data_IF_597291929595
#
_entry.id   IF_597291929595
#
_cell.length_a   1.000
_cell.length_b   1.000
_cell.length_c   1.000
_cell.angle_alpha   90.00
_cell.angle_beta   90.00
_cell.angle_gamma   90.00
#
_symmetry.space_group_name_H-M   'P 1'
#
loop_
_entity.id
_entity.type
_entity.pdbx_description
1 polymer ?
#
# COMPACT_ATOMS: atom_id res chain seq x y z
N UNK A 1 -15.42 -9.66 3.42
CA UNK A 1 -15.84 -8.20 4.04
C UNK A 1 -15.33 -7.45 2.74
N UNK A 2 -16.72 -6.32 3.36
CA UNK A 2 -16.08 -4.85 2.60
C UNK A 2 -14.73 -4.16 2.42
N UNK A 3 -14.44 -4.21 1.06
CA UNK A 3 -13.21 -3.03 1.09
C UNK A 3 -13.69 -2.06 1.86
N UNK A 4 -13.53 -1.25 2.52
CA UNK A 4 -13.04 0.08 3.24
C UNK A 4 -13.39 0.67 1.39
N UNK A 5 -14.00 1.65 1.25
CA UNK A 5 -13.68 2.72 -0.12
C UNK A 5 -12.26 3.75 0.18
N UNK A 6 -12.36 4.16 1.21
CA UNK A 6 -10.88 4.89 2.02
C UNK A 6 -10.01 4.12 2.59
N UNK A 7 -8.79 4.53 2.40
CA UNK A 7 -7.63 3.10 2.84
C UNK A 7 -6.20 4.76 3.53
N UNK A 8 -6.00 3.89 4.13
CA UNK A 8 -4.88 5.26 4.70
C UNK A 8 -3.87 5.20 4.12
N UNK A 9 -3.46 4.42 3.11
CA UNK A 9 -2.79 4.76 1.63
C UNK A 9 -3.36 5.83 1.26
N UNK A 10 -4.54 6.11 0.95
CA UNK A 10 -5.07 7.46 0.15
C UNK A 10 -5.28 8.76 1.20
N UNK A 11 -5.01 8.44 2.15
CA UNK A 11 -4.97 9.73 3.00
C UNK A 11 -3.70 10.32 3.22
N UNK A 12 -2.50 9.14 2.90
CA UNK A 12 -0.88 9.75 3.04
C UNK A 12 -0.63 9.97 1.80
N UNK A 13 -1.14 9.44 0.71
CA UNK A 13 -1.32 10.04 -0.86
C UNK A 13 -1.55 11.32 -0.94
N UNK A 14 -2.84 11.87 -1.00
CA UNK A 14 -3.66 12.87 -0.86
C UNK A 14 -2.92 14.41 -0.04
N UNK A 15 -2.21 13.96 1.01
CA UNK A 15 -2.13 15.11 2.40
C UNK A 15 -0.62 15.04 2.93
N UNK A 16 -0.08 13.41 2.83
CA UNK A 16 0.90 13.08 3.52
C UNK A 16 2.26 13.88 2.94
N UNK A 17 2.32 14.22 1.69
CA UNK A 17 3.71 15.04 1.52
C UNK A 17 3.89 16.48 1.90
N UNK A 18 2.42 17.36 2.05
CA UNK A 18 2.53 18.27 2.67
C UNK A 18 2.48 17.98 4.43
N UNK A 19 2.18 17.28 4.99
CA UNK A 19 2.18 17.09 6.36
C UNK A 19 3.91 16.51 6.45
N UNK A 20 4.56 15.57 5.93
CA UNK A 20 5.75 15.41 6.44
C UNK A 20 6.63 16.84 5.67
N UNK A 21 6.72 17.31 5.49
CA UNK A 21 7.04 18.98 4.68
C UNK A 21 6.86 19.65 6.51
N UNK A 22 5.89 19.82 6.76
CA UNK A 22 5.62 20.33 8.23
C UNK A 22 5.84 19.70 9.44
N UNK A 23 6.21 18.34 9.20
CA UNK A 23 6.48 17.67 10.63
C UNK A 23 8.11 17.13 10.06
N UNK A 24 9.03 17.84 9.35
CA UNK A 24 10.43 17.14 9.23
C UNK A 24 10.97 16.91 10.14
N UNK A 25 11.16 17.93 11.38
CA UNK A 25 11.94 17.53 12.53
C UNK A 25 11.12 16.77 13.32
N UNK A 26 10.13 16.26 13.55
CA UNK A 26 9.37 15.39 14.33
C UNK A 26 9.11 13.76 13.79
N UNK A 27 9.53 13.51 12.61
CA UNK A 27 9.38 12.17 12.30
C UNK A 27 10.80 11.80 11.79
N UNK A 28 10.29 10.27 12.71
CA UNK A 28 11.65 9.43 12.51
C UNK A 28 11.90 8.64 11.10
N UNK A 29 12.83 8.22 10.54
CA UNK A 29 13.02 7.67 9.19
C UNK A 29 12.24 6.38 9.29
N UNK A 30 12.05 5.93 10.74
CA UNK A 30 11.24 4.67 10.93
C UNK A 30 9.81 4.95 10.98
N UNK A 31 9.13 6.04 11.26
CA UNK A 31 7.80 6.85 10.51
C UNK A 31 7.29 6.88 9.15
N UNK A 32 8.89 7.85 8.25
CA UNK A 32 8.83 7.61 7.32
C UNK A 32 8.65 6.72 6.27
N UNK A 33 9.69 5.35 6.56
CA UNK A 33 9.56 4.31 5.70
C UNK A 33 7.90 3.30 5.89
N UNK A 34 7.78 3.62 7.24
CA UNK A 34 5.83 3.07 7.37
C UNK A 34 5.44 3.68 6.39
N UNK A 35 5.32 5.19 6.05
CA UNK A 35 4.26 5.92 4.96
C UNK A 35 4.45 5.11 4.05
N UNK A 36 5.87 5.49 3.18
CA UNK A 36 6.16 4.73 2.11
C UNK A 36 5.97 3.29 1.95
N UNK A 37 5.75 2.72 2.67
CA UNK A 37 5.87 1.09 2.71
C UNK A 37 3.39 1.00 2.56
N UNK A 38 3.12 1.94 3.04
CA UNK A 38 2.08 1.71 3.24
C UNK A 38 1.18 2.38 1.70
N UNK A 39 1.87 3.00 1.53
CA UNK A 39 1.47 4.29 0.13
C UNK A 39 1.62 3.15 -0.97
N UNK A 40 2.27 2.20 -0.81
CA UNK A 40 2.78 1.41 -2.25
C UNK A 40 2.21 -0.50 -1.96
N UNK A 41 1.63 -0.19 -0.83
CA UNK A 41 1.07 -1.75 -0.55
C UNK A 41 -0.04 -2.20 -1.59
N UNK A 42 0.05 -3.31 -2.04
CA UNK A 42 -0.31 -3.69 -3.25
C UNK A 42 -0.73 -2.92 -4.91
N UNK A 43 0.14 -2.49 -4.77
CA UNK A 43 0.49 -1.55 -6.17
C UNK A 43 1.37 -2.24 -6.80
N UNK A 44 1.68 -1.69 -8.15
CA UNK A 44 2.51 -2.35 -8.86
C UNK A 44 4.05 -2.21 -8.81
N UNK A 45 4.31 -0.80 -7.58
CA UNK A 45 5.63 -0.69 -7.06
C UNK A 45 6.23 -1.65 -6.41
N UNK A 46 5.79 -3.11 -6.18
CA UNK A 46 6.02 -4.07 -5.15
C UNK A 46 6.31 -5.18 -6.02
N UNK A 47 5.63 -4.99 -7.41
CA UNK A 47 5.46 -6.58 -8.46
C UNK A 47 4.40 -6.79 -8.14
N UNK A 48 3.94 -7.54 -8.79
CA UNK A 48 2.92 -8.83 -8.18
C UNK A 48 3.38 -10.09 -9.13
N UNK A 49 1.88 -11.07 -9.50
CA UNK A 49 1.75 -11.82 -10.27
C UNK A 49 0.67 -11.65 -11.28
N UNK A 50 1.00 -11.95 -12.42
CA UNK A 50 0.00 -11.89 -13.36
C UNK A 50 -0.44 -13.62 -13.81
N UNK A 51 -2.20 -13.82 -13.81
CA UNK A 51 -2.50 -14.90 -13.98
C UNK A 51 -2.71 -14.93 -15.40
N UNK A 52 -2.89 -15.85 -16.59
CA UNK A 52 -3.52 -15.80 -17.64
C UNK A 52 -4.33 -17.08 -17.53
N UNK A 53 -5.24 -16.74 -17.56
CA UNK A 53 -6.56 -17.81 -18.25
C UNK A 53 -6.37 -18.79 -19.64
N UNK A 54 -5.90 -20.14 -19.95
CA UNK A 54 -5.63 -20.86 -21.42
C UNK A 54 -6.56 -20.76 -22.13
N UNK A 55 -7.84 -21.37 -21.45
CA UNK A 55 -8.94 -21.29 -21.68
C UNK A 55 -10.04 -20.19 -22.13
N UNK A 56 -9.70 -19.29 -21.46
CA UNK A 56 -10.87 -18.17 -21.67
C UNK A 56 -10.20 -16.63 -21.93
N UNK A 57 -9.02 -16.97 -21.50
CA UNK A 57 -7.96 -15.86 -21.77
C UNK A 57 -7.65 -14.59 -20.71
N UNK A 58 -9.24 -14.74 -19.63
CA UNK A 58 -9.34 -13.91 -18.59
C UNK A 58 -7.76 -13.49 -18.26
N UNK A 59 -7.40 -12.55 -17.40
CA UNK A 59 -6.10 -12.36 -17.19
C UNK A 59 -6.26 -11.60 -15.57
N UNK A 60 -5.94 -12.19 -13.92
CA UNK A 60 -5.78 -11.90 -13.00
C UNK A 60 -4.57 -11.26 -12.43
N UNK A 61 -4.53 -10.20 -11.95
CA UNK A 61 -3.30 -9.59 -11.40
C UNK A 61 -2.80 -9.64 -10.01
N UNK A 62 -2.48 -9.67 -9.03
CA UNK A 62 -1.87 -10.00 -7.70
C UNK A 62 -0.86 -9.55 -6.94
N UNK A 63 -0.90 -8.06 -6.62
CA UNK A 63 -0.10 -7.54 -6.37
C UNK A 63 0.80 -7.67 -4.84
N UNK A 64 2.17 -7.53 -4.90
CA UNK A 64 2.72 -8.21 -3.42
C UNK A 64 2.05 -7.10 -2.17
N UNK A 65 2.24 -7.78 -1.14
CA UNK A 65 2.29 -7.14 0.19
C UNK A 65 3.71 -6.31 0.56
N UNK A 66 3.15 -4.94 1.04
CA UNK A 66 4.68 -4.02 1.74
C UNK A 66 4.92 -5.00 2.85
N UNK A 67 4.26 -6.12 3.47
CA UNK A 67 5.14 -7.01 4.54
C UNK A 67 5.83 -5.94 5.81
N UNK A 68 5.14 -4.78 5.93
CA UNK A 68 5.38 -3.97 7.00
C UNK A 68 4.42 -4.14 8.21
N UNK A 69 4.92 -4.58 9.66
CA UNK A 69 3.05 -5.28 10.83
C UNK A 69 2.36 -3.92 10.82
N UNK A 70 2.58 -2.47 11.06
CA UNK A 70 2.09 -1.09 11.14
C UNK A 70 1.01 -0.91 9.57
N UNK A 71 1.02 -1.53 8.81
CA UNK A 71 0.38 -1.70 7.50
C UNK A 71 -1.03 -1.94 7.53
N UNK A 72 -2.31 -1.37 7.89
CA UNK A 72 -3.37 -1.97 8.08
C UNK A 72 -3.63 -2.74 7.13
N UNK A 73 -3.66 -2.74 5.81
CA UNK A 73 -4.01 -3.19 4.30
C UNK A 73 -3.43 -4.72 4.62
N UNK A 74 -1.96 -4.75 5.48
CA UNK A 74 -1.24 -6.02 4.94
C UNK A 74 -2.00 -6.68 6.21
N UNK A 75 -2.63 -6.14 7.41
CA UNK A 75 -3.16 -6.96 9.09
C UNK A 75 -4.34 -7.43 9.12
N UNK A 76 -5.15 -7.02 7.86
CA UNK A 76 -6.15 -7.07 7.56
C UNK A 76 -6.90 -7.91 6.73
N UNK A 77 -5.39 -8.58 6.46
CA UNK A 77 -5.58 -9.86 5.24
C UNK A 77 -4.56 -10.97 5.89
N UNK A 78 -4.03 -10.48 7.03
CA UNK A 78 -3.51 -11.73 7.70
C UNK A 78 -4.48 -13.04 8.12
#
# INVERSE_FOLDING_TARGET
MVRSALEVADIFRAFGPAWRLAQHDHLSLGQLKVMSAIEQCRTAALGGHVLRCEACEQIDISYNSCRNRHCPKCQARA
#
